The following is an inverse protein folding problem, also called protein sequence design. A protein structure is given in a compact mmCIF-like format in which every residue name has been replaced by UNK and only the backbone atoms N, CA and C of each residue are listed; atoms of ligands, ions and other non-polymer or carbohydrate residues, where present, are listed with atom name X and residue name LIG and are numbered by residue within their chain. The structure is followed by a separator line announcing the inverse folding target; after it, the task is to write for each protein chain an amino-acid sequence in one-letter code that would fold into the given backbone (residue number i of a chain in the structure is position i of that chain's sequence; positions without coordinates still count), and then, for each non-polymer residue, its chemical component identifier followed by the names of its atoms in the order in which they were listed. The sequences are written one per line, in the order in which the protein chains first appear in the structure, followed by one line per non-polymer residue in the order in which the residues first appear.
data_IF_900245689649
#
_entry.id   IF_900245689649
#
_cell.length_a   1.000
_cell.length_b   1.000
_cell.length_c   1.000
_cell.angle_alpha   90.00
_cell.angle_beta   90.00
_cell.angle_gamma   90.00
#
_symmetry.space_group_name_H-M   'P 1'
#
loop_
_entity.id
_entity.type
_entity.pdbx_description
1 polymer ?
#
# COMPACT_ATOMS: atom_id res chain seq x y z
N UNK A 1 5.99 0.04 -7.76
CA UNK A 1 5.39 1.20 -7.02
C UNK A 1 4.20 2.36 -8.06
N UNK A 2 4.77 1.85 -9.38
CA UNK A 2 4.23 2.89 -10.45
C UNK A 2 2.93 2.07 -10.62
N UNK A 3 1.92 0.80 -10.32
CA UNK A 3 0.94 0.19 -10.51
C UNK A 3 0.13 1.10 -9.27
N UNK A 4 0.42 0.81 -8.25
CA UNK A 4 0.04 1.32 -7.01
C UNK A 4 -0.36 3.26 -6.98
N UNK A 5 0.44 3.83 -7.78
CA UNK A 5 -0.24 5.33 -8.22
C UNK A 5 -0.72 5.34 -9.66
N UNK A 6 -0.32 4.39 -10.39
CA UNK A 6 -1.60 4.79 -11.78
C UNK A 6 -3.27 4.27 -10.96
N UNK A 7 -3.06 3.11 -10.05
CA UNK A 7 -4.25 2.62 -9.48
C UNK A 7 -5.41 3.87 -8.71
N UNK A 8 -4.43 4.51 -7.89
CA UNK A 8 -4.87 5.54 -7.20
C UNK A 8 -5.23 6.60 -8.38
N UNK A 9 -4.53 7.18 -9.25
CA UNK A 9 -5.02 8.08 -10.23
C UNK A 9 -6.63 7.59 -10.82
N UNK A 10 -6.27 6.35 -11.09
CA UNK A 10 -7.33 5.70 -11.86
C UNK A 10 -8.71 6.22 -10.85
N UNK A 11 -8.89 5.76 -9.18
CA UNK A 11 -9.81 5.56 -8.32
C UNK A 11 -9.89 6.91 -8.33
N UNK A 12 -9.19 8.02 -8.19
CA UNK A 12 -9.38 9.43 -7.17
C UNK A 12 -9.44 10.62 -8.49
N UNK A 13 -8.85 10.46 -9.39
CA UNK A 13 -9.34 11.19 -10.43
C UNK A 13 -9.76 10.89 -11.64
N UNK A 14 -9.70 9.80 -12.24
CA UNK A 14 -10.50 9.48 -13.30
C UNK A 14 -11.72 8.45 -12.95
N UNK A 15 -12.08 8.36 -12.04
CA UNK A 15 -13.26 7.75 -11.61
C UNK A 15 -13.70 6.40 -11.95
N UNK A 16 -12.86 5.59 -12.03
CA UNK A 16 -12.44 4.30 -13.05
C UNK A 16 -13.12 3.05 -12.11
N UNK A 17 -13.50 2.06 -12.29
CA UNK A 17 -13.93 1.02 -11.59
C UNK A 17 -12.94 -0.01 -11.14
N UNK A 18 -11.98 0.31 -9.98
CA UNK A 18 -10.73 -0.67 -9.62
C UNK A 18 -11.32 -1.97 -9.14
N UNK A 19 -12.83 -1.89 -9.11
CA UNK A 19 -12.97 -3.70 -8.43
C UNK A 19 -13.24 -4.48 -9.94
N UNK A 20 -13.24 -3.65 -10.81
CA UNK A 20 -13.32 -3.87 -11.98
C UNK A 20 -11.52 -5.19 -12.30
N UNK A 21 -11.76 -6.38 -13.00
CA UNK A 21 -10.64 -7.69 -13.21
C UNK A 21 -10.14 -6.81 -14.65
N UNK A 22 -10.74 -6.71 -15.75
CA UNK A 22 -10.71 -5.55 -16.65
C UNK A 22 -9.80 -4.79 -16.82
N UNK A 23 -10.83 -3.52 -15.99
CA UNK A 23 -10.30 -2.27 -16.04
C UNK A 23 -8.69 -2.53 -14.96
N UNK A 24 -8.36 -3.13 -14.28
CA UNK A 24 -7.22 -3.67 -13.81
C UNK A 24 -6.34 -4.13 -14.25
N UNK A 25 -6.76 -5.03 -15.67
CA UNK A 25 -5.86 -5.12 -17.25
C UNK A 25 -5.50 -4.42 -18.35
N UNK A 26 -6.59 -3.33 -18.22
CA UNK A 26 -6.02 -2.24 -18.92
C UNK A 26 -4.78 -1.20 -17.97
N UNK A 27 -5.32 -1.01 -16.76
CA UNK A 27 -4.10 -0.18 -16.08
C UNK A 27 -2.82 -0.94 -16.38
N UNK A 28 -2.56 -2.16 -16.47
CA UNK A 28 -1.48 -2.83 -16.23
C UNK A 28 -0.79 -2.76 -17.73
N UNK A 29 -1.66 -2.59 -18.57
CA UNK A 29 -1.10 -2.76 -19.99
C UNK A 29 -0.84 -1.31 -20.13
N UNK A 30 -1.69 -0.18 -20.00
CA UNK A 30 -0.85 1.53 -20.17
C UNK A 30 0.25 1.37 -19.60
N UNK A 31 0.48 0.81 -18.48
CA UNK A 31 2.10 0.27 -17.78
C UNK A 31 3.10 0.02 -18.88
N UNK A 32 2.82 -1.07 -20.39
CA UNK A 32 3.46 -1.11 -21.28
C UNK A 32 3.77 -2.79 -20.39
N UNK A 33 2.93 -3.68 -20.10
CA UNK A 33 3.08 -5.02 -19.22
C UNK A 33 2.04 -5.94 -19.88
N UNK A 34 2.00 -6.99 -19.78
CA UNK A 34 0.95 -7.43 -20.71
C UNK A 34 -0.46 -8.20 -19.29
N UNK A 35 -1.44 -7.85 -20.15
CA UNK A 35 -2.59 -7.84 -19.59
C UNK A 35 -3.04 -9.26 -19.69
N UNK A 36 -3.23 -10.02 -20.20
CA UNK A 36 -3.55 -11.74 -20.49
C UNK A 36 -2.62 -12.29 -19.71
N UNK A 37 -1.41 -12.24 -19.04
CA UNK A 37 -0.52 -12.65 -18.37
C UNK A 37 -0.96 -12.38 -17.21
N UNK A 38 -1.20 -11.07 -16.74
CA UNK A 38 -1.75 -10.31 -15.30
C UNK A 38 -3.07 -11.36 -15.14
N UNK A 39 -3.88 -11.15 -16.02
CA UNK A 39 -4.73 -11.74 -15.38
C UNK A 39 -4.85 -13.42 -15.29
N UNK A 40 -3.90 -14.15 -16.17
CA UNK A 40 -3.93 -15.50 -15.67
C UNK A 40 -3.06 -15.92 -14.54
N UNK A 41 -2.57 -14.70 -14.08
CA UNK A 41 -1.36 -15.20 -12.60
C UNK A 41 -2.29 -14.84 -11.57
N UNK A 42 -3.28 -13.88 -11.84
CA UNK A 42 -4.10 -13.26 -10.71
C UNK A 42 -5.12 -14.35 -10.59
N UNK A 43 -5.54 -15.30 -11.25
CA UNK A 43 -6.24 -16.48 -11.20
C UNK A 43 -5.82 -17.73 -10.33
N UNK A 44 -4.71 -18.05 -10.83
CA UNK A 44 -3.34 -18.69 -10.38
C UNK A 44 -3.34 -18.46 -8.73
N UNK A 45 -3.14 -17.31 -8.63
CA UNK A 45 -2.64 -16.58 -7.26
C UNK A 45 -3.85 -16.42 -6.64
N UNK A 46 -5.07 -16.45 -6.95
CA UNK A 46 -6.07 -15.79 -6.34
C UNK A 46 -6.15 -15.77 -4.71
N UNK A 47 -6.43 -16.74 -4.12
CA UNK A 47 -6.69 -17.71 -3.16
C UNK A 47 -5.19 -17.32 -2.05
N UNK A 48 -4.12 -17.05 -2.56
CA UNK A 48 -3.03 -17.00 -1.72
C UNK A 48 -2.62 -15.54 -1.76
N UNK A 49 -3.66 -14.56 -2.85
CA UNK A 49 -3.04 -13.20 -2.75
C UNK A 49 -4.58 -12.77 -1.66
N UNK A 50 -5.81 -13.17 -1.31
CA UNK A 50 -6.27 -13.11 -0.61
C UNK A 50 -6.10 -13.27 0.40
N UNK A 51 -5.94 -14.49 0.94
CA UNK A 51 -5.19 -14.73 2.13
C UNK A 51 -4.27 -13.57 2.59
N UNK A 52 -3.28 -13.41 1.62
CA UNK A 52 -2.08 -12.62 2.19
C UNK A 52 -2.73 -11.04 2.64
N UNK A 53 -3.76 -10.54 1.72
CA UNK A 53 -4.06 -8.95 2.16
C UNK A 53 -4.97 -9.05 3.11
N UNK A 54 -6.18 -9.98 3.44
CA UNK A 54 -6.65 -10.35 4.67
C UNK A 54 -5.81 -10.06 5.92
N UNK A 55 -4.82 -11.33 5.84
CA UNK A 55 -3.61 -10.96 6.93
C UNK A 55 -3.12 -9.96 7.29
N UNK A 56 -2.44 -9.21 6.63
CA UNK A 56 -1.56 -7.94 6.16
C UNK A 56 -2.81 -6.73 7.07
N UNK A 57 -4.25 -6.50 6.61
CA UNK A 57 -4.68 -5.89 7.07
C UNK A 57 -5.35 -6.35 8.67
N UNK A 58 -5.47 -7.59 8.91
CA UNK A 58 -5.70 -8.13 10.13
C UNK A 58 -4.66 -7.62 11.66
N UNK A 59 -3.22 -8.00 10.43
CA UNK A 59 -2.17 -7.41 11.75
C UNK A 59 -2.02 -6.19 11.79
N UNK A 60 -2.74 -5.21 10.94
CA UNK A 60 -2.58 -3.77 11.01
C UNK A 60 -3.80 -3.52 12.19
N UNK A 61 -4.77 -4.17 12.08
CA UNK A 61 -5.81 -4.23 13.66
C UNK A 61 -5.44 -4.16 14.68
N UNK A 62 -4.59 -5.37 14.67
CA UNK A 62 -4.22 -6.08 15.93
C UNK A 62 -2.77 -5.07 16.73
N UNK A 63 -2.34 -4.37 15.76
CA UNK A 63 -1.42 -3.17 15.95
C UNK A 63 -2.46 -2.04 16.41
N UNK A 64 -3.48 -1.91 16.50
CA UNK A 64 -4.21 -0.98 16.75
C UNK A 64 -3.96 0.47 15.85
N UNK A 65 -3.72 0.09 14.63
CA UNK A 65 -4.28 0.61 13.20
C UNK A 65 -5.56 0.90 12.85
N UNK A 66 -6.49 1.81 13.16
CA UNK A 66 -7.53 2.20 12.82
C UNK A 66 -7.64 3.09 11.58
N UNK A 67 -6.88 3.55 10.98
CA UNK A 67 -7.23 4.73 10.27
C UNK A 67 -5.63 4.94 8.75
N UNK A 68 -5.94 4.89 7.71
CA UNK A 68 -4.86 5.31 6.90
C UNK A 68 -5.12 6.82 6.08
N UNK A 69 -3.93 6.80 5.66
CA UNK A 69 -2.52 6.34 5.76
C UNK A 69 -2.36 6.03 7.29
N UNK A 70 -1.16 4.86 7.56
CA UNK A 70 -0.51 5.32 9.01
C UNK A 70 0.81 4.29 8.67
N UNK A 71 1.66 5.31 8.86
CA UNK A 71 3.05 4.99 8.82
C UNK A 71 3.52 4.49 10.52
N UNK A 72 4.19 3.03 9.65
CA UNK A 72 4.44 2.43 11.28
C UNK A 72 6.29 2.70 11.41
N UNK A 73 6.98 3.77 12.11
CA UNK A 73 8.64 3.88 12.14
C UNK A 73 8.87 2.99 13.04
N UNK A 74 10.06 2.05 12.55
CA UNK A 74 10.94 1.49 12.94
C UNK A 74 9.76 0.08 13.99
N UNK A 75 8.65 -0.26 13.27
CA UNK A 75 7.76 -1.03 14.22
C UNK A 75 7.38 -0.84 15.18
N UNK A 76 7.40 0.50 15.63
CA UNK A 76 7.23 1.22 17.44
C UNK A 76 6.51 2.39 16.82
N UNK A 77 6.69 2.87 16.62
CA UNK A 77 5.89 4.64 16.34
C UNK A 77 4.64 4.40 15.11
N UNK A 78 3.17 4.22 15.33
CA UNK A 78 2.47 4.53 14.42
C UNK A 78 2.24 6.12 14.12
N UNK A 79 2.47 6.48 13.05
CA UNK A 79 1.74 7.98 12.39
C UNK A 79 1.22 8.23 11.85
N UNK A 80 -0.23 8.17 12.18
CA UNK A 80 -1.83 8.18 11.29
C UNK A 80 -1.58 9.67 10.48
N UNK A 81 -1.91 9.51 9.46
CA UNK A 81 -2.82 10.37 8.57
C UNK A 81 -0.99 10.90 7.21
N UNK A 82 -1.94 11.25 6.36
CA UNK A 82 -0.84 11.83 5.46
C UNK A 82 0.45 13.42 6.21
N UNK A 83 1.06 13.23 6.75
CA UNK A 83 1.75 14.11 7.60
C UNK A 83 2.53 14.55 6.61
N UNK A 84 3.29 16.07 6.92
CA UNK A 84 4.16 17.07 6.32
C UNK A 84 5.72 15.85 6.39
N UNK A 85 6.67 16.35 5.27
CA UNK A 85 8.08 15.35 5.67
C UNK A 85 9.10 15.72 6.59
N UNK A 86 8.95 17.31 6.82
CA UNK A 86 9.66 17.46 7.92
C UNK A 86 8.44 16.58 9.63
N UNK A 87 7.71 16.04 9.53
CA UNK A 87 7.20 15.42 10.51
C UNK A 87 7.83 14.46 10.50
N UNK A 88 7.83 13.41 9.57
CA UNK A 88 8.43 12.20 9.51
C UNK A 88 10.03 12.16 9.44
N UNK A 89 11.07 13.54 9.34
CA UNK A 89 12.52 13.55 9.41
C UNK A 89 12.49 14.14 11.39
N UNK A 90 11.79 14.26 11.35
CA UNK A 90 11.96 14.81 13.32
C UNK A 90 11.85 13.43 13.96
N UNK A 91 10.94 12.61 13.78
CA UNK A 91 10.66 11.42 14.51
C UNK A 91 11.56 10.63 14.35
N UNK A 92 12.05 10.39 13.29
CA UNK A 92 13.05 9.54 12.29
C UNK A 92 14.65 9.69 13.41
N UNK A 93 14.62 10.83 13.25
CA UNK A 93 15.70 11.66 14.12
C UNK A 93 15.66 11.53 15.56
N UNK A 94 14.74 11.47 16.07
CA UNK A 94 14.52 10.93 17.65
C UNK A 94 14.58 9.51 17.76
N UNK A 95 14.25 8.73 16.99
CA UNK A 95 14.21 6.80 17.25
C UNK A 95 15.75 7.22 17.06
N UNK A 96 16.38 7.35 16.40
CA UNK A 96 17.89 7.17 15.54
C UNK A 96 18.97 7.71 16.73
N UNK A 97 18.36 8.65 17.67
CA UNK A 97 19.13 9.52 18.94
C UNK A 97 19.07 8.39 19.95
N UNK A 98 18.08 7.92 19.82
CA UNK A 98 17.50 7.03 21.30
C UNK A 98 18.04 5.52 21.23
N UNK A 99 18.09 4.95 19.95
CA UNK A 99 19.18 3.81 19.51
C UNK A 99 20.58 3.74 19.85
N UNK A 100 20.79 5.02 19.55
CA UNK A 100 22.29 5.35 20.13
C UNK A 100 22.78 5.69 21.44
N UNK A 101 22.15 5.93 22.33
CA UNK A 101 21.97 5.87 23.44
C UNK A 101 22.14 4.36 24.52
N UNK A 102 23.19 4.76 25.45
CA UNK A 102 23.63 3.29 26.06
C UNK A 102 22.63 2.44 26.77
#
# INVERSE_FOLDING_TARGET
MQMHQRLLEAYFSENRTISDWTVLAELVSELGEDSSYFLQHLEERKANLTEQVIAEHNEAIKQGITAVPTTLINKVLPVPGAQESATYINWIERIIARSDSP
#
